data_IF_195307439496
#
_entry.id   IF_195307439496
#
_cell.length_a   1.000
_cell.length_b   1.000
_cell.length_c   1.000
_cell.angle_alpha   90.00
_cell.angle_beta   90.00
_cell.angle_gamma   90.00
#
_symmetry.space_group_name_H-M   'P 1'
#
loop_
_entity.id
_entity.type
_entity.pdbx_description
1 polymer ?
#
# COMPACT_ATOMS: atom_id res chain seq x y z
N UNK A 1 45.00 21.64 -4.08
CA UNK A 1 44.83 20.19 -3.57
C UNK A 1 44.02 19.37 -4.29
N UNK A 2 44.30 18.37 -5.76
CA UNK A 2 43.36 17.65 -6.47
C UNK A 2 43.14 16.67 -5.21
N UNK A 3 41.95 16.21 -5.50
CA UNK A 3 41.08 14.93 -4.69
C UNK A 3 40.96 13.91 -5.41
N UNK A 4 42.27 12.73 -5.54
CA UNK A 4 42.00 11.99 -6.94
C UNK A 4 41.10 10.44 -5.82
N UNK A 5 40.20 9.97 -6.55
CA UNK A 5 39.33 8.70 -5.94
C UNK A 5 39.59 7.90 -6.66
N UNK A 6 40.29 6.88 -6.22
CA UNK A 6 40.39 5.48 -6.92
C UNK A 6 39.42 4.83 -7.47
N UNK A 7 39.24 4.65 -8.61
CA UNK A 7 38.14 3.57 -8.81
C UNK A 7 38.80 2.27 -8.40
N UNK A 8 37.38 1.69 -7.66
CA UNK A 8 37.28 0.64 -6.98
C UNK A 8 36.12 -0.20 -7.23
N UNK A 9 35.83 -0.39 -8.53
CA UNK A 9 35.14 -1.46 -9.49
C UNK A 9 36.07 -1.86 -10.64
N UNK A 10 35.94 -3.33 -10.52
CA UNK A 10 36.83 -3.72 -11.61
C UNK A 10 35.49 -4.87 -12.31
N UNK A 11 34.50 -4.17 -12.98
CA UNK A 11 33.62 -4.99 -13.40
C UNK A 11 33.73 -5.34 -15.12
N UNK A 12 34.65 -6.12 -15.87
CA UNK A 12 34.56 -6.09 -16.80
C UNK A 12 33.20 -5.97 -17.19
N UNK A 13 32.21 -5.67 -18.13
CA UNK A 13 31.38 -5.69 -18.58
C UNK A 13 31.15 -7.01 -19.54
N UNK A 14 31.29 -8.43 -19.44
CA UNK A 14 31.07 -9.39 -20.39
C UNK A 14 29.30 -9.23 -20.87
N UNK A 15 29.50 -7.99 -22.44
CA UNK A 15 28.22 -8.05 -22.59
C UNK A 15 27.71 -9.78 -22.96
N UNK A 16 27.51 -10.46 -22.01
CA UNK A 16 26.43 -11.14 -22.19
C UNK A 16 25.56 -10.78 -23.31
N UNK A 17 25.68 -11.72 -24.42
CA UNK A 17 24.68 -11.36 -25.55
C UNK A 17 23.14 -12.16 -25.11
N UNK A 18 22.52 -11.49 -24.01
CA UNK A 18 21.26 -12.66 -24.43
C UNK A 18 20.54 -11.03 -24.52
N UNK A 19 20.56 -12.43 -25.96
CA UNK A 19 19.84 -11.94 -26.90
C UNK A 19 18.25 -11.35 -26.47
N UNK A 20 17.54 -10.54 -25.79
CA UNK A 20 16.49 -9.86 -25.31
C UNK A 20 15.03 -10.50 -26.02
N UNK A 21 14.83 -11.78 -26.10
CA UNK A 21 14.29 -12.87 -26.02
C UNK A 21 12.73 -12.08 -26.46
N UNK A 22 12.50 -11.59 -27.51
CA UNK A 22 11.12 -11.12 -27.93
C UNK A 22 9.99 -12.42 -27.45
N UNK A 23 9.48 -12.20 -26.74
CA UNK A 23 8.20 -12.97 -25.69
C UNK A 23 7.00 -12.53 -26.73
N UNK A 24 6.41 -13.30 -27.94
CA UNK A 24 5.79 -13.17 -28.25
C UNK A 24 4.13 -13.16 -27.97
N UNK A 25 4.68 -13.46 -27.08
CA UNK A 25 3.10 -13.47 -25.50
C UNK A 25 4.17 -13.04 -24.82
N UNK A 26 4.21 -11.81 -23.67
CA UNK A 26 4.73 -11.35 -22.78
C UNK A 26 4.15 -11.82 -21.38
N UNK A 27 4.26 -12.08 -20.60
CA UNK A 27 3.64 -12.62 -19.19
C UNK A 27 3.95 -12.38 -18.00
N UNK A 28 3.56 -12.04 -16.74
CA UNK A 28 3.54 -11.30 -15.15
C UNK A 28 2.79 -11.73 -14.63
N UNK A 29 3.27 -12.12 -13.34
CA UNK A 29 2.23 -11.86 -12.30
C UNK A 29 3.11 -11.30 -10.77
N UNK A 30 2.67 -10.63 -10.61
CA UNK A 30 3.22 -10.42 -8.93
C UNK A 30 2.07 -10.15 -7.73
N UNK A 31 2.49 -10.09 -6.62
CA UNK A 31 1.45 -9.18 -5.45
C UNK A 31 2.36 -9.35 -4.45
N UNK A 32 1.82 -8.36 -3.23
CA UNK A 32 2.66 -7.96 -1.76
C UNK A 32 1.33 -7.94 -1.38
N UNK A 33 1.69 -8.19 0.05
CA UNK A 33 0.46 -7.51 1.18
C UNK A 33 1.60 -6.66 2.13
N UNK A 34 0.98 -5.74 2.60
CA UNK A 34 1.50 -4.70 3.66
C UNK A 34 0.60 -5.01 4.63
N UNK A 35 0.82 -5.38 5.91
CA UNK A 35 0.19 -5.67 7.48
C UNK A 35 1.04 -4.85 8.20
N UNK A 36 0.73 -3.76 8.94
CA UNK A 36 1.26 -2.81 10.05
C UNK A 36 -0.18 -2.44 10.72
N UNK A 37 0.08 -3.43 11.94
CA UNK A 37 -1.10 -3.31 12.74
C UNK A 37 -0.91 -2.12 14.17
N UNK A 38 0.52 -1.13 13.88
CA UNK A 38 0.76 -0.02 14.78
C UNK A 38 0.48 0.93 14.03
N UNK A 39 0.25 1.26 12.98
CA UNK A 39 -0.02 2.19 11.59
C UNK A 39 -1.31 1.86 10.89
N UNK A 40 -2.06 0.84 11.21
CA UNK A 40 -2.93 0.32 10.84
C UNK A 40 -3.03 0.67 9.11
N UNK A 41 -2.02 0.44 8.68
CA UNK A 41 -1.60 0.31 7.38
C UNK A 41 -1.80 -1.25 7.09
N UNK A 42 -2.98 -1.42 6.02
CA UNK A 42 -3.16 -2.67 5.43
C UNK A 42 -3.22 -2.55 4.12
N UNK A 43 -2.18 -3.06 2.95
CA UNK A 43 -2.24 -3.09 1.55
C UNK A 43 -2.24 -3.96 0.85
N UNK A 44 -3.04 -4.49 0.10
CA UNK A 44 -2.36 -5.29 -0.94
C UNK A 44 -2.56 -5.20 -2.40
N UNK A 45 -1.48 -6.02 -3.09
CA UNK A 45 -1.67 -5.71 -4.38
C UNK A 45 -1.66 -6.83 -4.90
N UNK A 46 -2.09 -7.53 -6.02
CA UNK A 46 -2.26 -8.48 -7.32
C UNK A 46 -2.71 -8.14 -8.68
N UNK A 47 -1.36 -8.65 -9.35
CA UNK A 47 -1.70 -8.10 -10.90
C UNK A 47 -1.31 -9.18 -11.87
N UNK A 48 -1.20 -9.38 -12.63
CA UNK A 48 -0.89 -10.52 -14.18
C UNK A 48 -0.95 -9.76 -15.16
N UNK A 49 -0.26 -10.21 -15.91
CA UNK A 49 -0.42 -9.94 -17.53
C UNK A 49 -0.58 -11.01 -18.27
N UNK A 50 -1.12 -11.09 -19.34
CA UNK A 50 -0.94 -12.08 -19.99
C UNK A 50 -0.97 -11.52 -21.73
N UNK A 51 0.25 -11.41 -22.29
CA UNK A 51 0.05 -10.66 -23.61
C UNK A 51 0.19 -9.29 -23.59
N UNK A 52 -1.28 -9.01 -24.17
CA UNK A 52 -1.88 -7.32 -24.15
C UNK A 52 -3.11 -7.07 -23.62
N UNK A 53 -3.28 -8.44 -22.40
CA UNK A 53 -4.05 -8.28 -21.36
C UNK A 53 -3.44 -7.82 -19.77
N UNK A 54 -4.08 -7.38 -19.25
CA UNK A 54 -3.79 -6.55 -17.70
C UNK A 54 -4.72 -7.20 -16.80
N UNK A 55 -4.51 -7.82 -15.66
CA UNK A 55 -5.65 -7.48 -15.14
C UNK A 55 -4.69 -7.64 -13.60
N UNK A 56 -5.47 -6.96 -12.38
CA UNK A 56 -4.87 -6.78 -11.08
C UNK A 56 -6.10 -6.10 -10.33
N UNK A 57 -5.78 -6.63 -9.01
CA UNK A 57 -6.75 -5.80 -7.76
C UNK A 57 -5.47 -5.29 -6.81
N UNK A 58 -5.75 -4.05 -6.33
CA UNK A 58 -4.94 -3.50 -4.86
C UNK A 58 -6.37 -2.83 -4.20
N UNK A 59 -6.04 -2.79 -2.81
CA UNK A 59 -7.01 -2.40 -1.78
C UNK A 59 -5.92 -1.70 -0.72
N UNK A 60 -7.00 -1.02 0.22
CA UNK A 60 -6.11 0.06 1.18
C UNK A 60 -7.29 0.47 1.49
N UNK A 61 -6.18 0.51 3.44
CA UNK A 61 -7.38 0.91 4.77
C UNK A 61 -7.69 2.51 4.24
N UNK A 62 -8.55 3.48 3.57
CA UNK A 62 -8.37 4.77 3.68
C UNK A 62 -8.35 5.35 5.18
N UNK A 63 -8.44 6.08 5.32
CA UNK A 63 -8.14 7.50 6.83
C UNK A 63 -9.66 7.28 7.73
N UNK A 64 -10.80 7.08 7.14
CA UNK A 64 -12.16 6.74 7.55
C UNK A 64 -12.41 5.78 8.33
N UNK A 65 -11.16 4.56 8.12
CA UNK A 65 -11.37 3.05 8.14
C UNK A 65 -12.27 2.60 7.10
N UNK A 66 -12.24 2.88 5.86
CA UNK A 66 -13.08 1.81 4.77
C UNK A 66 -11.88 1.34 4.39
N UNK A 67 -12.02 -0.01 4.05
CA UNK A 67 -11.62 -0.09 2.66
C UNK A 67 -11.72 -0.33 0.99
N UNK A 68 -10.86 0.30 0.57
CA UNK A 68 -11.20 1.12 -1.10
C UNK A 68 -10.05 -0.32 -1.63
N UNK A 69 -11.06 -1.15 -2.24
CA UNK A 69 -10.39 -2.15 -3.35
C UNK A 69 -11.07 -1.65 -5.01
N UNK A 70 -9.82 -1.57 -5.21
CA UNK A 70 -9.53 -1.43 -6.81
C UNK A 70 -9.18 -2.57 -7.87
N UNK A 71 -10.58 -3.04 -8.67
CA UNK A 71 -9.95 -4.12 -9.68
C UNK A 71 -10.43 -3.54 -11.26
N UNK A 72 -9.13 -3.67 -11.85
CA UNK A 72 -8.60 -3.16 -13.04
C UNK A 72 -8.40 -4.20 -13.89
N UNK A 73 -8.95 -4.05 -15.44
CA UNK A 73 -8.30 -4.60 -16.25
C UNK A 73 -7.55 -3.79 -17.50
N UNK A 74 -6.49 -3.81 -18.33
CA UNK A 74 -6.37 -3.39 -19.42
C UNK A 74 -6.01 -3.78 -20.79
N UNK A 75 -6.65 -3.94 -22.17
CA UNK A 75 -6.63 -4.57 -22.86
C UNK A 75 -6.39 -3.59 -24.44
N UNK A 76 -6.21 -3.39 -25.28
CA UNK A 76 -6.40 -2.89 -26.45
C UNK A 76 -7.72 -2.44 -26.99
N UNK A 77 -8.72 -3.80 -27.08
CA UNK A 77 -9.72 -3.52 -27.14
C UNK A 77 -10.63 -1.87 -26.78
N UNK A 78 -10.39 -2.58 -25.60
CA UNK A 78 -11.65 -1.83 -24.60
C UNK A 78 -11.14 -0.77 -23.25
N UNK A 79 -9.45 -0.72 -23.81
CA UNK A 79 -8.38 0.55 -22.75
C UNK A 79 -8.46 0.12 -21.20
N UNK A 80 -7.95 0.81 -20.76
CA UNK A 80 -8.09 0.56 -19.19
C UNK A 80 -9.84 1.24 -18.09
N UNK A 81 -10.11 -0.14 -17.85
CA UNK A 81 -11.14 -0.10 -17.12
C UNK A 81 -10.89 -0.97 -15.20
N UNK A 82 -11.34 0.45 -14.27
CA UNK A 82 -11.46 -0.40 -12.82
C UNK A 82 -12.99 -0.17 -12.62
N UNK A 83 -13.37 -1.16 -11.81
CA UNK A 83 -13.92 -0.74 -10.67
C UNK A 83 -13.81 -0.51 -9.65
N UNK A 84 -14.54 -0.05 -8.47
CA UNK A 84 -13.86 0.96 -7.04
C UNK A 84 -15.11 0.22 -6.20
N UNK A 85 -14.74 -0.69 -5.22
CA UNK A 85 -15.70 -0.89 -3.74
C UNK A 85 -15.30 -0.48 -2.79
N UNK A 86 -15.65 -0.15 -2.09
CA UNK A 86 -15.61 -0.18 -0.43
C UNK A 86 -16.69 -0.48 0.44
N UNK A 87 -15.64 -1.56 1.23
CA UNK A 87 -16.72 -2.00 2.48
C UNK A 87 -15.50 -1.49 3.77
N UNK A 88 -16.34 -1.72 4.81
CA UNK A 88 -15.83 -0.76 6.05
C UNK A 88 -14.97 -2.03 6.83
N UNK A 89 -13.96 -1.56 7.04
CA UNK A 89 -12.89 -2.65 7.70
C UNK A 89 -13.43 -2.61 9.33
N UNK A 90 -14.65 -3.60 9.84
CA UNK A 90 -14.67 -4.06 11.24
C UNK A 90 -13.35 -4.32 11.73
N UNK A 91 -12.29 -3.45 11.69
CA UNK A 91 -11.00 -3.86 12.44
C UNK A 91 -11.46 -3.61 14.09
N UNK A 92 -11.56 -4.38 14.72
CA UNK A 92 -12.24 -5.21 16.25
C UNK A 92 -11.03 -4.31 16.86
N UNK A 93 -9.64 -3.80 16.54
CA UNK A 93 -8.99 -2.42 17.49
C UNK A 93 -9.32 -1.27 17.39
N UNK A 94 -10.49 -0.24 16.78
CA UNK A 94 -10.62 0.87 16.83
C UNK A 94 -11.91 0.90 17.70
N UNK A 95 -12.33 0.64 18.71
CA UNK A 95 -13.36 0.28 19.67
C UNK A 95 -12.16 1.06 20.61
N UNK A 96 -10.91 0.50 20.90
CA UNK A 96 -9.98 1.55 21.79
C UNK A 96 -9.90 2.77 21.47
N UNK A 97 -9.04 3.50 20.32
CA UNK A 97 -8.14 4.63 20.15
C UNK A 97 -9.52 5.67 19.84
N UNK A 98 -10.41 5.69 18.91
CA UNK A 98 -11.77 6.49 19.17
C UNK A 98 -12.33 6.76 20.83
N UNK A 99 -12.45 5.96 21.58
CA UNK A 99 -12.51 6.46 22.51
C UNK A 99 -11.74 6.47 23.36
N UNK A 100 -10.75 6.36 23.61
CA UNK A 100 -9.72 6.85 24.61
C UNK A 100 -9.26 8.39 24.60
N UNK A 101 -9.07 9.13 23.32
CA UNK A 101 -9.00 10.47 23.29
C UNK A 101 -10.43 11.02 24.23
N UNK A 102 -11.50 11.16 23.75
CA UNK A 102 -12.59 11.31 23.67
C UNK A 102 -13.41 11.46 25.35
N UNK A 103 -12.89 10.09 25.64
CA UNK A 103 -13.21 10.04 26.97
C UNK A 103 -12.38 10.78 28.00
N UNK A 104 -11.05 10.51 27.80
CA UNK A 104 -10.16 11.48 28.43
C UNK A 104 -10.12 12.63 28.79
N UNK A 105 -10.51 13.35 28.05
CA UNK A 105 -10.76 14.79 27.59
C UNK A 105 -12.04 14.60 28.88
N UNK A 106 -12.82 14.18 28.69
CA UNK A 106 -14.43 14.42 29.61
C UNK A 106 -14.01 14.45 30.97
N UNK A 107 -13.22 13.07 30.96
CA UNK A 107 -12.76 12.74 32.68
C UNK A 107 -12.28 13.86 33.28
N UNK A 108 -11.08 14.53 32.56
CA UNK A 108 -10.31 15.77 33.06
C UNK A 108 -11.38 17.08 33.50
N UNK A 109 -11.89 17.30 32.71
CA UNK A 109 -13.16 17.96 32.49
C UNK A 109 -13.97 18.34 33.85
N UNK A 110 -14.26 16.56 34.07
CA UNK A 110 -15.01 16.33 35.52
C UNK A 110 -14.30 16.53 36.64
N UNK A 111 -12.89 15.62 36.77
CA UNK A 111 -12.53 16.31 38.12
C UNK A 111 -11.75 17.22 38.29
N UNK A 112 -11.85 18.69 37.71
CA UNK A 112 -11.41 19.50 37.79
C UNK A 112 -12.75 20.71 38.42
N UNK A 113 -13.98 20.30 38.19
CA UNK A 113 -15.17 20.77 38.95
C UNK A 113 -14.96 20.37 40.43
N UNK A 114 -14.99 19.33 40.91
CA UNK A 114 -15.20 18.67 42.14
C UNK A 114 -13.99 19.06 43.21
N UNK A 115 -12.64 19.63 42.33
CA UNK A 115 -11.63 20.15 43.28
C UNK A 115 -11.80 21.72 44.03
N UNK A 116 -12.97 22.46 43.06
CA UNK A 116 -13.07 23.84 43.33
C UNK A 116 -14.44 23.87 43.97
N UNK A 117 -14.78 22.83 45.09
CA UNK A 117 -16.35 23.36 45.63
C UNK A 117 -15.52 22.07 46.90
N UNK A 118 -14.62 22.08 47.55
CA UNK A 118 -14.24 21.94 48.60
C UNK A 118 -13.36 23.30 49.73
#
# INVERSE_FOLDING_TARGET
MTLKFPKLWNNEFVASNNLLSFQPNPSYQFGFDVKDDLYTNYQNRKEQRDGNKITGSYSVVDSDGFIRTVSYTADPKEGFKAEVSFSFAFLTKYKAFVRYSAITYIKNCITKSNHVLQ
#
